data_IF_574456937785
#
_entry.id   IF_574456937785
#
_cell.length_a   1.000
_cell.length_b   1.000
_cell.length_c   1.000
_cell.angle_alpha   90.00
_cell.angle_beta   90.00
_cell.angle_gamma   90.00
#
_symmetry.space_group_name_H-M   'P 1'
#
loop_
_entity.id
_entity.type
_entity.pdbx_description
1 polymer ?
#
# COMPACT_ATOMS: atom_id res chain seq x y z
N UNK A 1 19.66 -6.51 -7.88
CA UNK A 1 18.73 -6.00 -8.64
C UNK A 1 19.50 -5.32 -10.18
N UNK A 2 20.58 -4.82 -10.18
CA UNK A 2 21.67 -4.28 -11.21
C UNK A 2 20.97 -4.93 -12.63
N UNK A 3 21.12 -6.34 -12.59
CA UNK A 3 21.70 -7.47 -13.67
C UNK A 3 20.63 -7.54 -14.37
N UNK A 4 18.90 -6.90 -14.61
CA UNK A 4 18.15 -6.90 -15.44
C UNK A 4 17.71 -5.63 -16.03
N UNK A 5 18.48 -4.60 -15.52
CA UNK A 5 18.56 -3.27 -16.09
C UNK A 5 19.05 -2.93 -17.16
N UNK A 6 20.72 -3.67 -17.05
CA UNK A 6 21.60 -3.51 -18.09
C UNK A 6 21.05 -4.39 -19.03
N UNK A 7 20.25 -5.61 -19.03
CA UNK A 7 19.44 -6.76 -19.94
C UNK A 7 18.52 -6.49 -20.65
N UNK A 8 17.91 -5.55 -19.92
CA UNK A 8 16.66 -5.08 -21.38
C UNK A 8 17.32 -3.57 -22.11
N UNK A 9 18.49 -2.93 -21.36
CA UNK A 9 19.14 -2.27 -22.48
C UNK A 9 20.25 -2.69 -23.46
N UNK A 10 20.64 -4.26 -23.03
CA UNK A 10 21.30 -4.69 -24.31
C UNK A 10 20.46 -5.78 -25.37
N UNK A 11 19.63 -5.21 -25.48
CA UNK A 11 18.70 -5.63 -26.69
C UNK A 11 19.01 -7.48 -26.67
N UNK A 12 18.58 -8.03 -26.04
CA UNK A 12 18.37 -9.40 -25.88
C UNK A 12 16.63 -10.24 -26.71
N UNK A 13 17.16 -11.39 -27.29
CA UNK A 13 15.80 -11.62 -27.84
C UNK A 13 14.55 -11.78 -26.89
N UNK A 14 14.75 -12.22 -25.72
CA UNK A 14 13.81 -12.37 -24.85
C UNK A 14 13.78 -10.99 -24.11
N UNK A 15 13.45 -9.43 -24.92
CA UNK A 15 12.90 -8.61 -24.34
C UNK A 15 12.69 -7.59 -25.78
N UNK A 16 12.49 -8.57 -26.35
CA UNK A 16 12.27 -7.45 -27.93
C UNK A 16 10.78 -6.94 -27.79
N UNK A 17 9.98 -7.79 -27.14
CA UNK A 17 8.45 -6.86 -27.21
C UNK A 17 8.65 -6.27 -25.55
N UNK A 18 9.32 -6.08 -24.80
CA UNK A 18 8.96 -5.39 -23.36
C UNK A 18 9.63 -4.13 -22.78
N UNK A 19 8.77 -3.18 -23.32
CA UNK A 19 9.59 -1.50 -22.90
C UNK A 19 10.44 -1.14 -21.42
N UNK A 20 11.47 -1.30 -21.68
CA UNK A 20 12.54 -0.84 -20.77
C UNK A 20 11.76 0.15 -19.51
N UNK A 21 11.06 0.93 -19.99
CA UNK A 21 10.50 2.23 -19.45
C UNK A 21 9.87 1.89 -18.16
N UNK A 22 9.23 0.85 -17.94
CA UNK A 22 8.59 0.12 -16.39
C UNK A 22 9.71 -0.10 -15.32
N UNK A 23 10.92 0.21 -15.89
CA UNK A 23 11.66 0.10 -14.51
C UNK A 23 12.41 1.21 -14.50
N UNK A 24 12.30 2.58 -15.34
CA UNK A 24 12.04 3.64 -14.18
C UNK A 24 11.14 4.55 -14.56
N UNK A 25 9.79 3.90 -14.05
CA UNK A 25 8.63 4.38 -13.35
C UNK A 25 8.38 4.36 -11.83
N UNK A 26 8.49 5.83 -11.82
CA UNK A 26 8.19 6.17 -10.18
C UNK A 26 7.13 5.94 -9.24
N UNK A 27 6.25 5.00 -9.70
CA UNK A 27 4.93 4.74 -9.34
C UNK A 27 5.21 3.99 -8.31
N UNK A 28 5.64 2.80 -8.44
CA UNK A 28 5.72 1.76 -7.31
C UNK A 28 6.36 1.64 -6.37
N UNK A 29 7.59 2.74 -6.88
CA UNK A 29 8.46 3.24 -5.11
C UNK A 29 7.89 3.93 -4.67
N UNK A 30 6.78 5.04 -4.76
CA UNK A 30 6.36 5.76 -4.18
C UNK A 30 4.65 4.80 -4.01
N UNK A 31 4.29 3.53 -4.10
CA UNK A 31 3.30 3.20 -3.97
C UNK A 31 3.88 2.25 -2.51
N UNK A 32 5.35 1.96 -2.65
CA UNK A 32 5.60 0.68 -1.45
C UNK A 32 6.10 1.74 -0.63
N UNK A 33 6.71 3.27 -0.54
CA UNK A 33 7.09 4.04 0.78
C UNK A 33 5.93 4.48 1.16
N UNK A 34 4.24 4.92 0.57
CA UNK A 34 3.21 4.95 0.76
C UNK A 34 2.88 3.96 2.00
N UNK A 35 2.66 2.65 1.17
CA UNK A 35 2.66 1.41 1.95
C UNK A 35 3.36 1.38 3.56
N UNK A 36 4.13 1.45 3.70
CA UNK A 36 5.27 1.55 4.45
C UNK A 36 5.18 2.29 5.49
N UNK A 37 5.64 4.02 5.41
CA UNK A 37 4.60 5.00 5.98
C UNK A 37 3.26 4.61 7.04
N UNK A 38 2.39 4.40 6.11
CA UNK A 38 1.08 4.25 6.78
C UNK A 38 0.73 2.93 7.33
N UNK A 39 2.04 1.83 7.28
CA UNK A 39 1.81 0.63 8.06
C UNK A 39 2.41 1.28 9.63
N UNK A 40 3.41 2.03 9.56
CA UNK A 40 4.20 2.42 10.74
C UNK A 40 3.60 3.33 11.52
N UNK A 41 3.02 3.97 10.54
CA UNK A 41 2.00 4.78 11.44
C UNK A 41 0.43 4.27 12.34
N UNK A 42 0.27 3.42 11.36
CA UNK A 42 -1.01 2.67 11.95
C UNK A 42 -0.32 1.20 13.10
N UNK A 43 1.35 0.90 13.54
CA UNK A 43 1.53 -0.02 13.97
C UNK A 43 1.79 1.19 15.08
N UNK A 44 2.50 2.35 15.02
CA UNK A 44 1.94 3.52 16.37
C UNK A 44 1.19 3.33 17.19
N UNK A 45 -0.39 3.28 16.27
CA UNK A 45 -1.66 3.54 16.89
C UNK A 45 -2.08 2.01 17.62
N UNK A 46 -1.48 0.86 17.27
CA UNK A 46 -1.78 -0.41 17.52
C UNK A 46 -0.66 -0.75 18.89
N UNK A 47 0.72 0.36 19.10
CA UNK A 47 1.64 0.33 20.21
C UNK A 47 0.27 0.46 21.54
N UNK A 48 0.12 1.70 21.32
CA UNK A 48 -1.12 2.61 21.79
C UNK A 48 -2.38 1.54 22.67
N UNK A 49 -2.57 0.80 21.48
CA UNK A 49 -3.60 0.19 21.81
C UNK A 49 -3.50 -1.19 22.56
N UNK A 50 -2.23 -1.12 22.79
CA UNK A 50 -1.71 -2.33 23.80
C UNK A 50 -2.18 -2.46 25.31
N UNK A 51 -2.65 -1.34 25.89
CA UNK A 51 -3.33 -0.92 27.07
C UNK A 51 -5.01 -1.32 26.96
N UNK A 52 -5.75 -1.24 25.70
CA UNK A 52 -7.39 -1.51 25.70
C UNK A 52 -7.13 -1.70 24.12
N UNK A 53 -7.96 -2.58 23.34
CA UNK A 53 -8.24 -3.12 22.02
C UNK A 53 -8.99 -1.92 21.21
N UNK A 54 -8.53 -1.24 20.39
CA UNK A 54 -8.81 -0.13 19.38
C UNK A 54 -10.29 -0.15 19.51
N UNK A 55 -11.20 -0.91 19.24
CA UNK A 55 -12.56 -1.45 19.10
C UNK A 55 -13.19 -0.69 20.39
N UNK A 56 -12.64 -0.77 21.24
CA UNK A 56 -13.25 -0.38 22.59
C UNK A 56 -12.96 0.95 23.83
N UNK A 57 -11.96 1.30 22.82
CA UNK A 57 -11.03 2.73 23.17
C UNK A 57 -11.84 3.66 21.70
N UNK A 58 -12.03 4.24 21.81
CA UNK A 58 -12.38 5.36 20.81
C UNK A 58 -10.85 6.52 20.48
N UNK A 59 -10.54 6.45 19.39
CA UNK A 59 -8.94 7.09 19.02
C UNK A 59 -9.16 8.89 19.77
N UNK A 60 -10.05 9.15 20.08
CA UNK A 60 -10.34 11.03 20.67
C UNK A 60 -9.73 10.67 22.01
N UNK A 61 -9.29 9.54 22.51
CA UNK A 61 -9.18 9.78 24.35
C UNK A 61 -7.48 10.76 23.83
N UNK A 62 -6.94 10.59 23.04
CA UNK A 62 -5.22 11.24 23.27
C UNK A 62 -5.28 12.14 22.16
N UNK A 63 -5.50 13.25 22.04
CA UNK A 63 -5.47 14.18 21.04
C UNK A 63 -4.37 14.18 20.54
N UNK A 64 -3.22 14.35 21.67
CA UNK A 64 -1.84 14.35 20.96
C UNK A 64 -1.17 13.85 20.44
N UNK A 65 -1.72 12.38 20.33
CA UNK A 65 -1.09 10.98 19.38
C UNK A 65 -1.71 11.25 18.01
N UNK A 66 -3.21 11.61 18.24
CA UNK A 66 -3.90 11.70 16.49
C UNK A 66 -3.29 12.79 16.28
N UNK A 67 -2.76 14.10 16.58
CA UNK A 67 -2.45 15.07 15.95
C UNK A 67 -0.93 14.17 15.49
N UNK A 68 0.10 14.07 16.34
CA UNK A 68 1.29 13.53 15.73
C UNK A 68 1.08 12.65 14.46
N UNK A 69 0.37 11.72 14.25
CA UNK A 69 -0.74 11.12 13.22
C UNK A 69 -0.90 11.71 11.95
N UNK A 70 -1.94 12.68 12.15
CA UNK A 70 -2.38 13.61 11.37
C UNK A 70 -0.94 14.72 10.69
N UNK A 71 -0.22 15.03 11.39
CA UNK A 71 1.05 15.73 11.39
C UNK A 71 2.16 14.70 10.23
N UNK A 72 1.96 13.39 10.27
CA UNK A 72 2.82 12.62 10.02
C UNK A 72 2.66 12.45 8.19
N UNK A 73 0.83 12.37 8.29
CA UNK A 73 -0.04 12.14 6.91
C UNK A 73 0.29 13.56 6.10
N UNK A 74 0.14 14.48 6.60
CA UNK A 74 0.06 15.99 6.42
C UNK A 74 1.93 15.83 5.42
N UNK A 75 2.94 15.69 6.49
CA UNK A 75 4.13 15.44 5.97
C UNK A 75 4.40 14.49 4.33
N UNK A 76 3.51 13.71 4.59
CA UNK A 76 3.83 12.49 3.62
C UNK A 76 2.92 13.75 2.37
N UNK A 77 1.77 13.96 2.83
CA UNK A 77 1.05 14.93 1.63
C UNK A 77 1.85 16.13 1.19
N UNK A 78 2.67 16.50 1.71
CA UNK A 78 3.81 17.72 1.71
C UNK A 78 4.94 17.26 0.36
N UNK A 79 5.27 16.14 0.74
CA UNK A 79 6.41 15.48 0.63
C UNK A 79 5.53 15.17 -1.03
N UNK A 80 4.68 14.38 -1.51
CA UNK A 80 4.50 13.87 -2.51
C UNK A 80 4.10 15.68 -3.37
N UNK A 81 2.91 16.80 -2.83
CA UNK A 81 2.39 17.46 -3.46
C UNK A 81 3.70 18.59 -4.05
N UNK A 82 4.79 18.36 -3.36
CA UNK A 82 5.59 19.71 -3.44
C UNK A 82 6.72 19.34 -4.44
N UNK A 83 7.04 19.46 -5.73
CA UNK A 83 7.36 19.30 -6.86
C UNK A 83 9.35 19.25 -6.09
N UNK A 84 9.88 20.10 -5.16
CA UNK A 84 10.78 20.17 -5.11
C UNK A 84 11.44 18.92 -4.85
N UNK A 85 10.14 18.37 -3.27
CA UNK A 85 10.67 17.29 -2.36
C UNK A 85 10.64 15.38 -3.84
N UNK A 86 9.89 15.71 -4.81
CA UNK A 86 9.36 14.75 -5.84
C UNK A 86 10.77 14.60 -6.77
N UNK A 87 11.75 15.54 -6.64
CA UNK A 87 12.69 15.49 -7.95
C UNK A 87 13.92 14.54 -7.17
N UNK A 88 13.78 14.96 -5.69
CA UNK A 88 14.84 14.53 -5.16
C UNK A 88 14.88 12.78 -4.18
N UNK A 89 13.51 12.58 -4.09
CA UNK A 89 13.14 11.53 -4.03
C UNK A 89 12.84 10.13 -4.93
N UNK A 90 12.98 10.94 -6.28
CA UNK A 90 12.22 10.23 -7.64
C UNK A 90 11.02 9.87 -7.09
N UNK A 91 9.85 10.48 -6.90
CA UNK A 91 8.97 10.41 -6.40
C UNK A 91 7.46 11.05 -7.11
N UNK A 92 6.28 9.95 -7.23
CA UNK A 92 5.54 11.38 -8.57
C UNK A 92 4.16 11.05 -7.05
N UNK A 93 3.37 12.13 -7.69
CA UNK A 93 2.29 12.45 -6.67
C UNK A 93 1.08 11.35 -7.09
N UNK A 94 0.47 10.84 -5.84
CA UNK A 94 -0.55 9.77 -6.21
C UNK A 94 -1.68 10.16 -6.22
N UNK A 95 -2.70 9.24 -7.73
CA UNK A 95 -4.18 9.19 -7.41
C UNK A 95 -5.15 9.01 -6.02
N UNK A 96 -6.19 9.21 -6.00
CA UNK A 96 -6.80 8.88 -5.31
C UNK A 96 -7.22 7.32 -5.02
N UNK A 97 -7.51 6.70 -6.47
CA UNK A 97 -7.86 5.30 -6.76
C UNK A 97 -6.34 4.82 -6.24
N UNK A 98 -5.46 5.26 -6.43
CA UNK A 98 -3.93 4.70 -5.61
C UNK A 98 -3.99 4.70 -4.18
N UNK A 99 -4.24 5.68 -3.73
CA UNK A 99 -4.70 5.73 -2.37
C UNK A 99 -5.45 4.78 -1.66
N UNK A 100 -6.38 4.07 -2.25
CA UNK A 100 -7.21 3.21 -1.67
C UNK A 100 -6.92 2.23 -1.67
N UNK A 101 -5.83 1.55 -3.11
CA UNK A 101 -5.05 0.33 -3.37
C UNK A 101 -4.14 0.77 -1.88
N UNK A 102 -3.25 1.34 -1.87
CA UNK A 102 -2.39 1.89 -0.33
C UNK A 102 -3.10 1.44 0.69
N UNK A 103 -4.53 2.02 1.03
CA UNK A 103 -4.90 1.58 2.16
C UNK A 103 -6.00 0.16 2.18
N UNK A 104 -5.79 -0.59 1.38
CA UNK A 104 -6.45 -1.96 0.86
C UNK A 104 -4.93 -3.20 1.64
N UNK A 105 -3.97 -2.67 0.93
CA UNK A 105 -2.77 -3.35 1.34
C UNK A 105 -2.35 -3.25 2.27
N UNK A 106 -2.23 -1.95 2.79
CA UNK A 106 -2.27 -1.85 4.34
C UNK A 106 -2.88 -2.18 5.48
N UNK A 107 -4.27 -2.45 5.15
CA UNK A 107 -5.10 -3.06 6.53
C UNK A 107 -4.40 -4.49 7.06
N UNK A 108 -4.33 -5.68 5.95
CA UNK A 108 -4.13 -6.47 6.55
C UNK A 108 -3.28 -6.96 7.51
N UNK A 109 -2.25 -5.93 7.44
CA UNK A 109 -1.10 -5.76 8.15
C UNK A 109 -1.30 -5.82 10.21
N UNK A 110 -2.38 -4.35 9.83
CA UNK A 110 -3.24 -4.45 10.89
C UNK A 110 -3.94 -5.34 11.75
N UNK A 111 -4.73 -5.66 10.73
CA UNK A 111 -5.62 -7.25 10.98
C UNK A 111 -4.82 -8.32 11.87
N UNK A 112 -3.13 -8.49 10.82
CA UNK A 112 -2.50 -9.61 11.73
C UNK A 112 -2.07 -8.83 13.19
N UNK A 113 -1.73 -7.56 12.94
CA UNK A 113 -1.45 -7.14 14.59
C UNK A 113 -2.21 -6.88 16.07
N UNK A 114 -3.40 -6.70 15.26
CA UNK A 114 -4.39 -7.05 16.43
C UNK A 114 -4.88 -8.68 16.40
N UNK A 115 -4.86 -9.07 15.79
CA UNK A 115 -5.34 -11.25 15.85
C UNK A 115 -3.72 -11.37 16.57
N UNK A 116 -2.52 -11.34 17.22
CA UNK A 116 -1.53 -11.44 17.44
C UNK A 116 -1.92 -10.76 18.68
N UNK A 117 -1.69 -9.77 19.11
CA UNK A 117 -2.57 -8.99 20.51
C UNK A 117 -3.42 -9.80 21.39
N UNK A 118 -4.71 -10.16 20.33
CA UNK A 118 -5.49 -11.12 20.73
C UNK A 118 -5.30 -12.79 21.21
N UNK A 119 -4.57 -13.15 20.26
CA UNK A 119 -4.17 -14.33 20.29
C UNK A 119 -3.28 -14.49 21.96
N UNK A 120 -2.28 -13.56 22.26
CA UNK A 120 -1.46 -13.44 23.35
C UNK A 120 -2.02 -13.00 24.67
N UNK A 121 -3.15 -12.14 24.32
CA UNK A 121 -4.00 -12.01 25.47
C UNK A 121 -4.93 -13.14 26.06
N UNK A 122 -5.37 -13.73 25.21
CA UNK A 122 -6.02 -15.06 25.94
C UNK A 122 -5.23 -16.17 26.08
N UNK A 123 -3.91 -16.49 25.68
CA UNK A 123 -2.73 -17.73 25.69
C UNK A 123 -1.93 -17.20 27.47
N UNK A 124 -2.28 -16.41 27.61
CA UNK A 124 -1.69 -15.10 29.03
C UNK A 124 -2.84 -15.79 29.91
N UNK A 125 -4.08 -15.61 29.82
CA UNK A 125 -5.49 -15.62 30.36
C UNK A 125 -5.76 -17.10 30.60
N UNK A 126 -4.72 -18.07 31.41
CA UNK A 126 -5.35 -19.20 31.53
C UNK A 126 -6.72 -20.28 31.96
N UNK A 127 -7.33 -19.42 31.58
CA UNK A 127 -9.37 -19.46 32.46
C UNK A 127 -9.73 -20.28 31.11
N UNK A 128 -9.59 -21.48 30.97
CA UNK A 128 -10.62 -22.13 30.52
C UNK A 128 -12.16 -22.11 30.56
N UNK A 129 -12.18 -21.10 29.54
CA UNK A 129 -14.11 -21.14 28.92
C UNK A 129 -14.10 -21.60 27.24
N UNK A 130 -13.84 -22.49 26.71
CA UNK A 130 -13.50 -22.85 24.90
C UNK A 130 -14.69 -22.03 24.28
N UNK A 131 -16.26 -21.92 25.10
CA UNK A 131 -16.85 -20.79 24.44
C UNK A 131 -16.21 -19.41 23.78
N UNK A 132 -15.54 -19.17 24.66
CA UNK A 132 -14.64 -17.48 24.35
C UNK A 132 -13.72 -17.82 23.62
N UNK A 133 -12.85 -18.50 23.40
CA UNK A 133 -11.61 -18.94 22.07
C UNK A 133 -12.16 -19.16 20.82
N UNK A 134 -13.27 -20.01 20.62
CA UNK A 134 -14.29 -20.28 19.79
C UNK A 134 -14.73 -18.78 19.24
N UNK A 135 -15.72 -17.92 19.95
CA UNK A 135 -15.93 -16.64 19.45
C UNK A 135 -14.56 -15.81 19.18
N UNK A 136 -13.60 -15.87 19.24
CA UNK A 136 -12.59 -15.03 19.48
C UNK A 136 -12.01 -15.65 18.06
N UNK A 137 -11.74 -16.69 17.31
CA UNK A 137 -11.24 -17.55 16.41
C UNK A 137 -12.15 -16.91 15.45
N UNK A 138 -13.56 -16.96 15.10
CA UNK A 138 -14.50 -16.96 14.81
C UNK A 138 -14.50 -15.46 14.18
N UNK A 139 -14.71 -14.75 15.47
CA UNK A 139 -14.60 -13.36 14.71
C UNK A 139 -13.11 -13.65 13.96
N UNK A 140 -11.97 -13.64 14.10
CA UNK A 140 -10.59 -13.60 13.46
C UNK A 140 -11.43 -14.23 12.06
N UNK A 141 -11.60 -15.35 11.66
CA UNK A 141 -11.97 -16.32 10.34
C UNK A 141 -12.96 -15.27 9.81
N UNK A 142 -14.08 -14.54 10.35
CA UNK A 142 -15.18 -13.88 9.60
C UNK A 142 -14.46 -12.42 9.18
N UNK A 143 -13.42 -11.78 9.66
CA UNK A 143 -13.10 -10.76 10.25
C UNK A 143 -11.71 -10.96 8.30
N UNK A 144 -11.13 -11.61 8.59
CA UNK A 144 -10.09 -12.13 7.30
C UNK A 144 -10.98 -12.70 6.14
N UNK A 145 -11.99 -13.34 6.29
CA UNK A 145 -13.12 -13.64 5.03
C UNK A 145 -13.58 -12.56 5.01
N UNK A 146 -14.31 -11.96 5.57
CA UNK A 146 -15.25 -10.94 4.77
C UNK A 146 -13.73 -9.63 4.23
N UNK A 147 -12.08 -9.35 4.40
CA UNK A 147 -11.49 -8.59 4.00
C UNK A 147 -10.79 -9.07 2.65
N UNK A 148 -11.16 -10.87 2.27
CA UNK A 148 -10.44 -11.74 1.10
C UNK A 148 -11.58 -11.40 0.33
N UNK A 149 -13.18 -11.35 0.39
CA UNK A 149 -14.06 -11.38 0.09
C UNK A 149 -13.83 -9.99 -0.69
N UNK A 150 -13.80 -9.03 0.18
CA UNK A 150 -13.40 -7.07 0.22
C UNK A 150 -12.30 -7.11 -1.11
N UNK A 151 -11.34 -7.76 -1.15
CA UNK A 151 -10.09 -7.78 -2.22
C UNK A 151 -10.62 -8.09 -3.22
N UNK A 152 -10.78 -9.59 -3.57
CA UNK A 152 -11.56 -10.37 -4.31
C UNK A 152 -12.58 -9.20 -5.18
N UNK A 153 -13.87 -8.66 -4.43
CA UNK A 153 -14.75 -8.10 -5.35
C UNK A 153 -14.25 -7.05 -5.82
N UNK A 154 -12.87 -6.43 -5.20
CA UNK A 154 -12.44 -5.20 -5.58
C UNK A 154 -11.72 -4.63 -6.83
N UNK A 155 -12.37 -3.65 -7.32
CA UNK A 155 -11.81 -3.71 -9.02
C UNK A 155 -10.88 -3.10 -9.06
N UNK A 156 -9.78 -2.20 -8.17
CA UNK A 156 -8.71 -2.00 -8.23
C UNK A 156 -7.85 -3.42 -7.98
N UNK A 157 -8.10 -4.11 -6.98
CA UNK A 157 -7.17 -5.58 -7.30
C UNK A 157 -6.98 -6.24 -8.78
N UNK A 158 -8.21 -6.20 -9.57
CA UNK A 158 -8.11 -6.56 -10.83
C UNK A 158 -7.75 -5.31 -11.93
N UNK A 159 -7.63 -4.32 -11.76
CA UNK A 159 -7.25 -2.75 -12.56
C UNK A 159 -5.58 -2.94 -11.91
N UNK A 160 -4.94 -3.51 -11.04
CA UNK A 160 -3.39 -3.26 -11.19
C UNK A 160 -2.85 -4.54 -11.38
N UNK A 161 -3.98 -5.76 -11.21
CA UNK A 161 -3.60 -6.81 -12.33
C UNK A 161 -3.47 -6.67 -13.67
N UNK A 162 -4.12 -5.64 -14.24
CA UNK A 162 -4.08 -5.01 -15.30
C UNK A 162 -2.96 -3.85 -15.75
N UNK A 163 -2.47 -3.50 -14.38
CA UNK A 163 -1.78 -2.89 -14.88
C UNK A 163 0.04 -3.41 -15.61
N UNK A 164 0.15 -4.76 -14.48
CA UNK A 164 0.72 -5.52 -15.47
C UNK A 164 0.06 -6.67 -16.26
N UNK A 165 -0.99 -6.34 -16.80
CA UNK A 165 -1.51 -6.55 -18.43
C UNK A 165 -1.94 -5.12 -18.91
N UNK A 166 -0.88 -4.29 -19.33
CA UNK A 166 -0.56 -3.79 -20.33
C UNK A 166 -0.12 -4.38 -21.39
N UNK A 167 -0.96 -4.65 -22.14
CA UNK A 167 -0.50 -5.18 -23.88
C UNK A 167 0.88 -3.76 -24.22
N UNK A 168 1.64 -4.05 -24.46
CA UNK A 168 2.57 -3.88 -25.21
C UNK A 168 1.91 -3.64 -26.77
N UNK A 169 0.89 -2.97 -26.79
CA UNK A 169 0.09 -2.68 -27.76
C UNK A 169 -0.87 -1.62 -27.61
N UNK A 170 -0.41 -0.47 -27.91
CA UNK A 170 -1.26 0.67 -28.54
C UNK A 170 0.03 1.79 -28.47
N UNK A 171 1.21 1.89 -29.21
CA UNK A 171 2.25 3.04 -29.48
C UNK A 171 1.71 3.76 -30.40
N UNK A 172 0.78 4.76 -30.10
CA UNK A 172 -0.18 5.78 -31.06
C UNK A 172 -0.99 6.99 -30.64
N UNK A 173 -0.41 7.28 -28.85
CA UNK A 173 -1.07 8.68 -29.00
C UNK A 173 -0.13 9.47 -28.24
N UNK A 174 1.29 9.36 -28.40
CA UNK A 174 2.24 9.91 -27.31
C UNK A 174 3.18 10.38 -28.15
N UNK A 175 3.66 9.62 -29.84
CA UNK A 175 4.81 10.54 -30.70
C UNK A 175 4.16 11.38 -31.97
N UNK A 176 2.79 12.05 -31.83
CA UNK A 176 2.54 12.55 -32.76
C UNK A 176 2.25 13.96 -32.41
N UNK A 177 3.42 14.27 -31.71
CA UNK A 177 3.33 16.21 -31.18
C UNK A 177 4.93 16.81 -31.24
N UNK A 178 6.04 16.07 -31.15
CA UNK A 178 7.42 16.86 -31.30
C UNK A 178 8.25 15.90 -32.34
N UNK A 179 7.54 15.28 -33.54
CA UNK A 179 8.45 15.43 -34.85
C UNK A 179 8.46 15.92 -36.25
N UNK A 180 7.02 17.36 -35.67
CA UNK A 180 6.74 18.20 -37.00
C UNK A 180 7.78 19.29 -36.98
N UNK A 181 8.28 19.94 -35.99
CA UNK A 181 8.31 21.29 -35.81
C UNK A 181 9.89 21.31 -36.23
N UNK A 182 10.96 20.22 -36.24
CA UNK A 182 12.49 20.19 -36.04
C UNK A 182 13.25 20.43 -38.16
N UNK A 183 11.94 20.47 -39.04
CA UNK A 183 12.33 20.56 -40.35
C UNK A 183 11.81 22.00 -40.97
N UNK A 184 12.71 23.03 -40.45
CA UNK A 184 12.57 24.47 -41.16
C UNK A 184 14.29 25.05 -40.94
#
# INVERSE_FOLDING_TARGET
>A
MLKHHFKCRGGGKEWEDIDCDVFDDPHPMTMALSVLVTIEMLNALNSLSENQSLLKMPPWYNKYLLFAIALSMSLHMMILYIPMFNTVFQICPLTWEEWFAVLKISFPVVLLDETLKFVARRYVDKTETGTGFLHGVISLLILWGLYAVLLIYSPIFNSWAGFTHHPLGNTTTYTTVDHKNLDL
#
